data_IF_402144827269
#
_entry.id   IF_402144827269
#
_cell.length_a   1.000
_cell.length_b   1.000
_cell.length_c   1.000
_cell.angle_alpha   90.00
_cell.angle_beta   90.00
_cell.angle_gamma   90.00
#
_symmetry.space_group_name_H-M   'P 1'
#
loop_
_entity.id
_entity.type
_entity.pdbx_description
1 polymer ?
#
# COMPACT_ATOMS: atom_id res chain seq x y z
N UNK A 1 -15.43 16.34 0.06
CA UNK A 1 -16.51 15.17 -0.14
C UNK A 1 -16.15 13.47 -0.22
N UNK A 2 -14.59 13.71 1.13
CA UNK A 2 -14.57 12.64 1.48
C UNK A 2 -14.57 12.37 3.17
N UNK A 3 -15.41 13.72 3.96
CA UNK A 3 -15.85 13.78 4.83
C UNK A 3 -17.54 12.85 5.08
N UNK A 4 -18.22 12.64 3.84
CA UNK A 4 -19.60 12.37 4.37
C UNK A 4 -19.76 10.45 4.66
N UNK A 5 -18.75 10.52 5.26
CA UNK A 5 -18.60 9.07 5.67
C UNK A 5 -18.45 9.00 7.46
N UNK A 6 -18.47 10.32 7.95
CA UNK A 6 -17.34 10.27 9.32
C UNK A 6 -19.05 10.61 10.19
N UNK A 7 -20.09 11.05 9.60
CA UNK A 7 -21.06 11.64 10.60
C UNK A 7 -22.88 10.73 9.68
N UNK A 8 -22.53 9.62 10.32
CA UNK A 8 -24.39 9.15 10.72
C UNK A 8 -24.15 8.69 11.58
N UNK A 9 -25.11 9.36 12.53
CA UNK A 9 -25.43 9.41 14.14
C UNK A 9 -26.12 8.41 14.67
N UNK A 10 -25.58 7.53 16.04
CA UNK A 10 -25.82 6.56 16.34
C UNK A 10 -26.63 5.01 15.67
N UNK A 11 -27.83 4.53 16.19
CA UNK A 11 -28.65 2.92 15.65
C UNK A 11 -28.26 3.02 14.14
N UNK A 12 -28.32 4.49 13.22
CA UNK A 12 -28.48 4.11 11.58
C UNK A 12 -26.98 3.58 11.35
N UNK A 13 -26.12 4.24 12.33
CA UNK A 13 -25.06 3.53 11.32
C UNK A 13 -24.80 2.22 11.53
N UNK A 14 -24.84 1.78 13.00
CA UNK A 14 -24.99 0.19 12.83
C UNK A 14 -25.48 -0.77 11.63
N UNK A 15 -27.03 -0.22 11.60
CA UNK A 15 -27.94 -1.02 10.64
C UNK A 15 -26.83 -1.12 9.07
N UNK A 16 -26.67 0.20 8.64
CA UNK A 16 -26.02 0.72 7.35
C UNK A 16 -24.49 0.02 7.10
N UNK A 17 -24.15 -0.23 8.55
CA UNK A 17 -22.85 -1.09 8.21
C UNK A 17 -23.03 -2.47 8.15
N UNK A 18 -24.23 -3.34 9.22
CA UNK A 18 -24.71 -4.36 9.32
C UNK A 18 -24.87 -4.87 7.67
N UNK A 19 -26.04 -3.81 6.83
CA UNK A 19 -26.28 -4.50 5.92
C UNK A 19 -25.43 -4.33 4.65
N UNK A 20 -24.25 -3.27 4.83
CA UNK A 20 -23.22 -3.58 4.01
C UNK A 20 -22.24 -4.51 3.58
N UNK A 21 -22.22 -5.31 5.50
CA UNK A 21 -21.59 -6.52 5.50
C UNK A 21 -21.84 -7.49 5.01
N UNK A 22 -23.92 -7.40 4.92
CA UNK A 22 -23.63 -8.52 4.49
C UNK A 22 -24.07 -9.07 2.61
N UNK A 23 -24.10 -7.22 2.09
CA UNK A 23 -23.63 -7.37 0.83
C UNK A 23 -22.09 -7.64 0.18
N UNK A 24 -21.52 -8.01 0.83
CA UNK A 24 -19.61 -8.41 0.70
C UNK A 24 -19.63 -9.94 0.84
N UNK A 25 -19.01 -9.89 -0.75
CA UNK A 25 -18.69 -11.25 -1.14
C UNK A 25 -18.08 -12.10 0.01
N UNK A 26 -17.94 -13.59 -0.02
CA UNK A 26 -16.81 -13.92 1.12
C UNK A 26 -15.30 -14.33 0.62
N UNK A 27 -14.98 -13.59 -0.98
CA UNK A 27 -13.29 -13.43 -0.94
C UNK A 27 -13.87 -12.01 -2.25
N UNK A 28 -12.67 -11.94 -1.99
CA UNK A 28 -12.14 -10.66 -3.04
C UNK A 28 -10.93 -10.00 -2.96
N UNK A 29 -10.10 -10.15 -4.32
CA UNK A 29 -8.60 -9.91 -4.46
C UNK A 29 -8.82 -8.82 -5.19
N UNK A 30 -8.08 -7.62 -5.00
CA UNK A 30 -8.22 -6.29 -6.33
C UNK A 30 -6.95 -6.80 -6.92
N UNK A 31 -5.63 -7.62 -6.95
CA UNK A 31 -4.79 -8.34 -7.61
C UNK A 31 -5.07 -9.55 -8.68
N UNK A 32 -6.78 -9.54 -8.91
CA UNK A 32 -7.33 -10.23 -9.93
C UNK A 32 -8.02 -9.19 -10.37
N UNK A 33 -7.78 -7.90 -10.80
CA UNK A 33 -8.33 -6.94 -11.73
C UNK A 33 -7.33 -6.54 -12.58
N UNK A 34 -7.96 -5.80 -13.61
CA UNK A 34 -6.97 -5.39 -14.67
C UNK A 34 -5.95 -4.06 -14.09
N UNK A 35 -6.71 -3.60 -12.83
CA UNK A 35 -6.16 -2.92 -12.30
C UNK A 35 -4.49 -2.43 -11.48
N UNK A 36 -4.78 -3.81 -11.05
CA UNK A 36 -3.50 -4.12 -10.33
C UNK A 36 -2.03 -4.50 -11.03
N UNK A 37 -0.73 -3.91 -10.53
CA UNK A 37 0.57 -4.44 -11.15
C UNK A 37 0.97 -5.64 -10.95
N UNK A 38 1.87 -6.43 -11.83
CA UNK A 38 2.26 -7.55 -11.30
C UNK A 38 3.53 -7.64 -10.26
N UNK A 39 3.46 -8.25 -9.21
CA UNK A 39 4.61 -8.33 -8.22
C UNK A 39 5.69 -8.23 -8.54
N UNK A 40 6.39 -7.31 -7.93
CA UNK A 40 7.80 -7.51 -8.33
C UNK A 40 8.61 -7.32 -7.22
N UNK A 41 10.21 -6.79 -7.21
CA UNK A 41 11.13 -6.80 -6.25
C UNK A 41 11.42 -5.44 -6.06
N UNK A 42 11.45 -5.06 -5.21
CA UNK A 42 12.07 -4.06 -4.20
C UNK A 42 13.50 -4.07 -4.29
N UNK A 43 13.96 -2.79 -4.63
CA UNK A 43 16.26 -2.59 -4.36
C UNK A 43 15.82 -1.61 -2.84
N UNK A 44 17.38 -2.07 -2.18
CA UNK A 44 17.12 -1.72 -1.03
C UNK A 44 15.95 -1.51 -0.30
N UNK A 45 16.33 -0.72 0.85
CA UNK A 45 15.37 -0.23 1.69
C UNK A 45 13.62 0.65 1.27
N UNK A 46 13.57 0.07 -0.22
CA UNK A 46 12.51 1.04 -0.75
C UNK A 46 10.80 0.28 -0.29
N UNK A 47 10.92 -0.07 0.78
CA UNK A 47 9.64 -1.12 1.05
C UNK A 47 8.69 -0.27 1.17
N UNK A 48 8.71 0.74 1.76
CA UNK A 48 7.76 2.20 1.66
C UNK A 48 6.96 2.21 0.70
N UNK A 49 8.44 2.96 -0.33
CA UNK A 49 7.58 3.34 -1.79
C UNK A 49 7.31 2.29 -2.85
N UNK A 50 7.77 0.51 -2.49
CA UNK A 50 7.12 -0.10 -2.95
C UNK A 50 6.00 -0.35 -3.09
N UNK A 51 5.35 -0.42 -1.46
CA UNK A 51 3.85 -0.55 -1.18
C UNK A 51 3.08 0.21 -1.68
N UNK A 52 3.80 1.77 -1.88
CA UNK A 52 2.41 2.97 -1.37
C UNK A 52 2.37 3.33 -3.18
N UNK A 53 3.76 3.81 -3.69
CA UNK A 53 4.03 3.77 -5.24
C UNK A 53 3.76 2.62 -5.92
N UNK A 54 4.50 1.97 -5.79
CA UNK A 54 4.86 0.64 -6.91
C UNK A 54 3.30 0.12 -6.88
N UNK A 55 2.19 -0.43 -5.86
CA UNK A 55 0.76 -0.78 -5.26
C UNK A 55 0.40 -0.20 -5.59
N UNK A 56 -0.10 0.98 -4.23
CA UNK A 56 -1.03 1.38 -3.80
C UNK A 56 -1.38 2.31 -5.10
N UNK A 57 -0.49 3.34 -5.43
CA UNK A 57 -0.43 4.66 -6.34
C UNK A 57 -1.17 4.12 -7.56
N UNK A 58 -0.16 2.72 -8.12
CA UNK A 58 -0.16 2.32 -9.30
C UNK A 58 -1.38 1.77 -9.71
N UNK A 59 -2.57 1.46 -8.43
CA UNK A 59 -3.67 0.42 -8.63
C UNK A 59 -4.59 1.87 -8.54
N UNK A 60 -4.27 2.71 -7.52
CA UNK A 60 -5.30 3.69 -7.30
C UNK A 60 -5.52 4.57 -8.99
N UNK A 61 -4.23 4.87 -9.42
CA UNK A 61 -4.92 6.09 -11.09
C UNK A 61 -5.12 5.28 -11.93
N UNK A 62 -5.01 3.86 -11.76
CA UNK A 62 -5.28 2.91 -13.20
C UNK A 62 -6.79 2.36 -12.59
N UNK A 63 -7.38 2.66 -11.62
CA UNK A 63 -8.35 2.25 -11.31
C UNK A 63 -9.57 3.61 -11.67
N UNK A 64 -9.32 4.53 -11.00
CA UNK A 64 -9.44 6.06 -11.57
C UNK A 64 -9.72 6.49 -13.11
N UNK A 65 -8.61 6.15 -13.67
CA UNK A 65 -8.68 6.57 -15.31
C UNK A 65 -9.17 5.21 -16.35
N UNK A 66 -9.52 3.99 -15.51
CA UNK A 66 -10.06 3.06 -16.04
C UNK A 66 -8.19 2.33 -17.26
N UNK A 67 -7.44 2.02 -16.71
CA UNK A 67 -5.75 1.55 -17.46
C UNK A 67 -5.83 0.19 -17.30
N UNK A 68 -5.12 -0.17 -17.63
CA UNK A 68 -4.46 -1.52 -17.56
C UNK A 68 -3.46 -1.74 -16.70
N UNK A 69 -2.95 -2.02 -15.58
CA UNK A 69 -1.88 -1.60 -15.09
C UNK A 69 -0.80 -2.87 -15.35
N UNK A 70 -0.75 -4.13 -16.31
CA UNK A 70 -0.37 -5.21 -16.49
C UNK A 70 0.45 -4.55 -17.52
N UNK A 71 0.28 -3.29 -18.34
CA UNK A 71 1.05 -2.50 -19.13
C UNK A 71 2.26 -1.77 -18.87
N UNK A 72 3.44 -1.60 -19.09
CA UNK A 72 4.68 -1.33 -18.49
C UNK A 72 4.19 0.33 -18.29
N UNK A 73 3.47 1.23 -19.40
CA UNK A 73 3.45 2.15 -19.07
C UNK A 73 2.36 3.26 -18.15
N UNK A 74 1.60 2.00 -17.21
CA UNK A 74 0.64 2.59 -16.73
C UNK A 74 1.05 1.76 -15.68
N UNK A 75 2.45 1.72 -15.27
CA UNK A 75 3.52 1.11 -13.92
C UNK A 75 4.03 2.25 -13.40
N UNK A 76 4.16 2.83 -12.04
CA UNK A 76 4.41 3.82 -11.61
C UNK A 76 6.03 3.29 -10.72
N UNK A 77 7.09 3.82 -10.91
CA UNK A 77 7.94 3.66 -10.18
C UNK A 77 8.67 4.11 -8.97
N UNK A 78 8.86 2.86 -8.05
CA UNK A 78 8.88 3.76 -6.30
C UNK A 78 10.21 4.50 -6.23
N UNK A 79 11.57 4.51 -6.94
CA UNK A 79 12.70 5.07 -6.91
C UNK A 79 12.40 6.44 -7.07
N UNK A 80 11.45 6.58 -8.19
CA UNK A 80 11.49 8.75 -7.81
C UNK A 80 11.15 9.20 -6.93
N UNK A 81 10.30 8.91 -6.15
CA UNK A 81 9.54 8.93 -4.75
C UNK A 81 10.75 8.74 -3.74
N UNK A 82 11.19 7.44 -3.55
CA UNK A 82 12.26 7.29 -2.60
C UNK A 82 13.55 8.15 -2.91
N UNK A 83 13.72 8.63 -3.67
CA UNK A 83 15.06 9.44 -4.64
C UNK A 83 14.71 11.14 -3.74
N UNK A 84 14.10 11.49 -3.54
CA UNK A 84 13.10 12.56 -3.47
C UNK A 84 13.15 12.65 -1.94
N UNK A 85 12.57 11.83 -0.88
CA UNK A 85 12.17 11.34 0.44
C UNK A 85 12.98 10.91 1.22
N UNK A 86 13.89 9.98 0.92
CA UNK A 86 14.64 9.31 2.03
C UNK A 86 15.36 8.53 1.31
N UNK A 87 16.20 8.26 1.52
CA UNK A 87 17.70 7.21 0.65
C UNK A 87 18.28 6.22 1.69
N UNK A 88 18.36 6.38 3.16
CA UNK A 88 19.45 5.52 4.10
C UNK A 88 18.59 4.71 4.91
N UNK A 89 17.42 5.02 5.29
CA UNK A 89 16.87 4.22 6.34
C UNK A 89 15.77 3.93 6.12
N UNK A 90 15.20 3.78 5.24
CA UNK A 90 13.58 2.83 4.74
C UNK A 90 12.56 3.72 5.38
N UNK A 91 12.83 4.84 6.08
CA UNK A 91 11.76 5.11 6.97
C UNK A 91 11.28 6.30 5.34
N UNK A 92 10.64 5.70 4.80
CA UNK A 92 9.90 6.05 3.91
C UNK A 92 8.56 6.88 4.34
N UNK A 93 9.12 8.53 4.57
CA UNK A 93 7.96 9.27 4.84
C UNK A 93 6.91 9.77 4.01
N UNK A 94 6.21 8.48 3.97
CA UNK A 94 4.99 8.72 2.93
C UNK A 94 3.70 10.05 3.56
N UNK A 95 3.44 10.31 4.78
CA UNK A 95 2.80 11.44 4.99
C UNK A 95 3.12 12.34 3.99
N UNK A 96 4.18 12.55 3.60
CA UNK A 96 4.55 14.03 2.95
C UNK A 96 4.38 14.04 1.01
N UNK A 97 3.49 13.14 1.12
CA UNK A 97 3.40 13.03 -0.35
C UNK A 97 2.38 13.77 -1.09
N UNK A 98 1.50 14.32 -0.23
CA UNK A 98 0.85 15.21 -1.05
C UNK A 98 0.90 16.37 -1.91
N UNK A 99 0.80 16.16 -3.17
CA UNK A 99 1.53 17.29 -4.06
C UNK A 99 2.91 16.60 -4.72
N UNK A 100 3.19 15.65 -3.84
CA UNK A 100 4.64 15.10 -4.82
C UNK A 100 4.40 14.70 -6.18
N UNK A 101 4.78 14.57 -6.98
CA UNK A 101 5.07 14.19 -8.34
C UNK A 101 4.96 12.47 -8.15
N UNK A 102 4.71 11.84 -8.70
CA UNK A 102 4.99 10.41 -8.82
C UNK A 102 5.64 10.52 -10.32
N UNK A 103 6.38 9.71 -10.96
CA UNK A 103 6.89 9.60 -12.17
C UNK A 103 6.31 7.98 -13.21
N UNK A 104 5.98 8.80 -14.43
CA UNK A 104 6.42 7.72 -15.25
C UNK A 104 6.97 6.29 -14.85
N UNK A 105 6.38 5.46 -15.26
CA UNK A 105 6.74 4.25 -15.21
C UNK A 105 7.92 4.02 -15.91
N UNK A 106 8.72 2.75 -15.77
CA UNK A 106 9.64 2.20 -16.27
C UNK A 106 9.80 1.03 -17.07
N UNK A 107 8.55 0.20 -17.15
CA UNK A 107 8.05 -0.94 -17.82
C UNK A 107 8.95 -1.72 -17.26
N UNK A 108 9.27 -2.36 -16.32
CA UNK A 108 10.17 -3.51 -16.23
C UNK A 108 11.76 -3.25 -16.60
N UNK A 109 11.94 -2.47 -16.41
CA UNK A 109 13.95 -1.68 -16.90
C UNK A 109 14.34 -1.73 -15.42
N UNK A 110 15.81 -2.11 -15.33
CA UNK A 110 16.07 -2.14 -13.84
C UNK A 110 16.40 -0.72 -13.78
N UNK A 111 16.91 -0.50 -12.26
CA UNK A 111 17.51 0.83 -11.97
C UNK A 111 18.49 1.73 -12.40
N UNK A 112 19.55 0.53 -13.22
CA UNK A 112 20.88 0.70 -13.31
C UNK A 112 20.19 1.39 -15.11
N UNK A 113 19.59 1.03 -16.04
CA UNK A 113 18.90 1.57 -17.20
C UNK A 113 18.41 2.88 -16.97
N UNK A 114 17.26 3.00 -15.82
CA UNK A 114 16.74 3.77 -15.82
C UNK A 114 17.93 5.39 -15.35
N UNK A 115 18.82 5.10 -14.26
CA UNK A 115 19.41 6.23 -14.01
C UNK A 115 20.66 6.09 -14.00
N UNK A 116 21.27 5.07 -14.98
CA UNK A 116 22.95 5.10 -15.11
C UNK A 116 24.17 4.61 -13.88
N UNK A 117 22.82 4.07 -12.81
CA UNK A 117 24.10 3.59 -11.69
C UNK A 117 23.90 1.88 -11.72
N UNK A 118 25.34 1.31 -11.06
CA UNK A 118 25.27 0.17 -10.63
C UNK A 118 24.51 -0.61 -9.58
N UNK A 119 23.56 -1.57 -9.94
CA UNK A 119 22.79 -2.15 -8.71
C UNK A 119 23.98 -1.92 -7.44
N UNK A 120 24.56 -2.82 -7.70
CA UNK A 120 25.72 -3.42 -6.53
C UNK A 120 26.19 -1.98 -5.89
N UNK A 121 26.05 -0.66 -6.12
CA UNK A 121 26.49 0.27 -5.47
C UNK A 121 26.57 0.47 -4.23
N UNK A 122 25.08 0.56 -4.21
CA UNK A 122 24.01 1.03 -3.03
C UNK A 122 24.06 2.22 -3.27
N UNK A 123 23.89 2.99 -4.11
CA UNK A 123 24.29 4.62 -5.10
C UNK A 123 22.61 4.52 -5.26
N UNK A 124 21.87 5.10 -3.95
CA UNK A 124 20.63 5.25 -4.12
C UNK A 124 20.39 6.94 -4.37
N UNK A 125 21.53 7.73 -4.68
CA UNK A 125 21.46 9.11 -4.77
C UNK A 125 21.19 9.66 -6.43
N UNK A 126 20.91 8.94 -7.09
CA UNK A 126 20.83 8.83 -8.24
C UNK A 126 19.11 10.16 -8.49
N UNK A 127 19.62 11.30 -8.87
CA UNK A 127 18.34 12.10 -9.57
C UNK A 127 18.13 11.91 -11.30
N UNK A 128 16.80 11.68 -11.22
CA UNK A 128 16.09 11.77 -12.40
C UNK A 128 16.44 13.13 -13.32
N UNK A 129 16.66 13.07 -14.42
CA UNK A 129 16.96 13.68 -14.84
C UNK A 129 15.84 14.01 -16.67
N UNK A 130 15.48 15.33 -17.04
CA UNK A 130 14.52 15.75 -17.84
C UNK A 130 13.08 16.41 -17.35
N UNK A 131 13.39 17.46 -17.87
CA UNK A 131 11.85 18.15 -18.24
C UNK A 131 10.59 17.67 -18.19
N UNK A 132 10.73 16.93 -19.59
CA UNK A 132 8.63 16.45 -20.16
C UNK A 132 9.12 15.02 -18.79
N UNK A 133 9.88 14.28 -18.18
CA UNK A 133 9.43 13.27 -17.14
C UNK A 133 9.02 14.38 -15.50
N UNK A 134 9.10 15.43 -15.51
CA UNK A 134 8.66 16.05 -14.14
C UNK A 134 7.72 16.52 -14.58
N UNK A 135 7.33 16.85 -15.98
CA UNK A 135 6.28 17.61 -16.40
C UNK A 135 4.94 16.53 -16.66
N UNK A 136 5.45 15.38 -16.88
CA UNK A 136 4.53 14.31 -16.60
C UNK A 136 3.96 13.90 -15.13
N UNK A 137 5.56 13.82 -14.31
CA UNK A 137 4.65 13.37 -13.04
C UNK A 137 4.56 14.86 -12.39
N UNK A 138 4.46 15.91 -12.83
CA UNK A 138 3.45 16.68 -12.03
C UNK A 138 1.80 16.79 -12.18
N UNK A 139 1.37 15.96 -13.35
CA UNK A 139 0.04 15.54 -13.59
C UNK A 139 -0.34 14.02 -12.99
N UNK A 140 -0.05 13.47 -12.29
CA UNK A 140 0.05 12.24 -11.56
C UNK A 140 0.45 12.50 -10.04
N UNK A 141 -0.50 13.19 -9.26
CA UNK A 141 -0.87 13.22 -7.60
C UNK A 141 -1.28 12.22 -7.50
N UNK A 142 -1.20 11.79 -5.75
CA UNK A 142 -1.69 11.92 -4.75
C UNK A 142 -2.76 12.64 -3.87
N UNK A 143 -4.10 12.12 -3.02
CA UNK A 143 -4.25 13.03 -2.21
C UNK A 143 -3.67 12.56 -1.10
N UNK A 144 -3.88 13.51 0.57
CA UNK A 144 -3.05 13.01 1.92
C UNK A 144 -3.77 12.12 1.97
N UNK A 145 -2.61 11.42 2.58
CA UNK A 145 -3.03 9.65 2.98
C UNK A 145 -4.07 9.70 4.06
N UNK A 146 -4.51 8.96 4.15
CA UNK A 146 -5.77 8.96 5.54
C UNK A 146 -5.75 7.77 6.04
N UNK A 147 -5.99 6.95 7.54
CA UNK A 147 -5.80 6.26 8.08
C UNK A 147 -7.28 5.19 8.13
N UNK A 148 -7.26 3.93 8.41
CA UNK A 148 -8.40 3.23 8.78
C UNK A 148 -9.27 4.01 9.79
N UNK A 149 -10.50 4.36 9.70
CA UNK A 149 -11.13 5.19 10.89
C UNK A 149 -11.79 4.06 11.89
N UNK A 150 -11.44 2.89 11.85
CA UNK A 150 -11.21 1.51 13.08
C UNK A 150 -10.30 0.59 12.77
N UNK A 151 -9.93 0.41 14.02
CA UNK A 151 -8.68 -0.91 13.74
C UNK A 151 -9.43 -2.40 13.62
N UNK A 152 -8.91 -2.70 12.40
CA UNK A 152 -9.38 -3.52 12.04
C UNK A 152 -8.85 -5.14 12.72
N UNK A 153 -8.82 -4.58 14.19
CA UNK A 153 -9.18 -6.18 14.93
C UNK A 153 -10.15 -6.17 15.24
N UNK A 154 -11.36 -5.27 14.93
CA UNK A 154 -12.99 -5.32 15.81
C UNK A 154 -13.20 -5.71 14.15
N UNK A 155 -14.90 -6.25 14.78
CA UNK A 155 -14.94 -6.77 13.40
C UNK A 155 -15.87 -5.15 13.02
N UNK A 156 -16.42 -4.60 13.25
CA UNK A 156 -16.37 -2.57 12.30
C UNK A 156 -15.24 -2.79 11.53
N UNK A 157 -14.07 -2.37 12.62
CA UNK A 157 -12.74 -2.26 11.25
C UNK A 157 -12.78 -2.91 10.20
N UNK A 158 -12.89 -4.18 10.58
CA UNK A 158 -12.72 -5.41 9.32
C UNK A 158 -13.66 -5.15 8.24
N UNK A 159 -15.21 -5.06 8.78
CA UNK A 159 -15.59 -4.38 7.83
C UNK A 159 -15.59 -3.51 6.77
N UNK A 160 -15.29 -2.06 7.77
CA UNK A 160 -14.49 -1.00 6.84
C UNK A 160 -13.71 -1.02 5.72
N UNK A 161 -12.66 -1.95 6.46
CA UNK A 161 -11.65 -2.57 5.23
C UNK A 161 -12.36 -3.11 4.31
N UNK A 162 -13.08 -3.98 4.22
CA UNK A 162 -13.39 -4.78 3.20
C UNK A 162 -14.49 -4.14 2.47
N UNK A 163 -15.03 -3.02 3.00
CA UNK A 163 -15.79 -2.07 1.99
C UNK A 163 -14.65 -1.07 1.03
N UNK A 164 -13.73 -1.10 1.67
CA UNK A 164 -12.95 -0.25 0.90
C UNK A 164 -12.36 -0.59 0.04
N UNK A 165 -11.73 -2.18 0.56
CA UNK A 165 -10.55 -3.22 -0.60
C UNK A 165 -11.88 -3.35 -1.74
N UNK A 166 -13.06 -3.39 -1.15
CA UNK A 166 -14.13 -3.87 -2.21
C UNK A 166 -14.36 -2.87 -3.12
N UNK A 167 -15.04 -1.63 -3.10
CA UNK A 167 -15.57 -0.31 -3.94
C UNK A 167 -14.90 0.59 -3.24
N UNK A 168 -13.85 0.98 -2.92
CA UNK A 168 -13.31 2.21 -1.90
C UNK A 168 -14.54 2.72 -0.85
N UNK A 169 -15.29 2.53 -0.04
CA UNK A 169 -16.00 2.14 0.32
C UNK A 169 -17.24 3.03 -0.04
N UNK A 170 -17.94 2.75 -1.48
CA UNK A 170 -18.96 3.54 -2.14
C UNK A 170 -18.44 4.86 -2.98
N UNK A 171 -17.15 4.80 -3.34
CA UNK A 171 -16.86 5.85 -4.24
C UNK A 171 -17.32 5.62 -6.04
N UNK A 172 -17.93 5.68 -6.35
CA UNK A 172 -17.63 5.19 -8.01
C UNK A 172 -16.97 6.48 -8.53
N UNK A 173 -16.22 7.07 -8.54
CA UNK A 173 -15.09 7.63 -9.12
C UNK A 173 -14.25 6.45 -9.99
N UNK A 174 -13.79 5.34 -8.80
CA UNK A 174 -13.32 4.57 -8.72
C UNK A 174 -13.32 3.07 -9.72
N UNK A 175 -13.20 1.96 -9.96
CA UNK A 175 -13.63 1.16 -11.41
C UNK A 175 -13.11 -0.27 -10.43
N UNK A 176 -12.30 0.00 -9.38
CA UNK A 176 -12.06 -1.52 -7.97
C UNK A 176 -11.95 -0.85 -6.62
N UNK A 177 -12.25 -1.71 -6.19
CA UNK A 177 -11.78 -1.12 -4.64
C UNK A 177 -10.61 -0.64 -4.58
N UNK A 178 -9.87 -0.25 -3.31
CA UNK A 178 -8.97 0.28 -2.87
C UNK A 178 -7.89 -0.68 -2.02
N UNK A 179 -6.45 -0.19 -2.03
CA UNK A 179 -5.61 -0.78 -1.61
C UNK A 179 -5.44 0.00 -0.14
N UNK A 180 -4.94 -1.37 0.74
CA UNK A 180 -4.47 -1.11 2.15
C UNK A 180 -2.83 -0.81 2.43
N UNK A 181 -2.35 0.14 2.75
CA UNK A 181 -0.71 0.17 3.18
C UNK A 181 -0.64 -0.49 4.87
N UNK A 182 0.47 -1.02 5.19
CA UNK A 182 0.70 -1.75 6.09
C UNK A 182 1.92 -1.34 6.79
N UNK A 183 2.66 -1.33 7.54
CA UNK A 183 3.50 -1.84 8.70
C UNK A 183 3.89 -2.96 9.13
N UNK A 184 4.57 -4.01 8.94
CA UNK A 184 4.78 -4.92 9.64
C UNK A 184 6.02 -5.38 9.85
N UNK A 185 6.30 -6.39 10.96
CA UNK A 185 7.49 -6.92 11.49
C UNK A 185 7.86 -8.45 10.69
N UNK A 186 8.60 -7.70 9.54
CA UNK A 186 8.88 -9.19 9.08
C UNK A 186 9.74 -9.87 9.18
N UNK A 187 10.05 -9.87 10.12
CA UNK A 187 11.28 -11.24 11.19
C UNK A 187 10.46 -12.39 11.50
N UNK A 188 9.37 -12.89 11.02
CA UNK A 188 7.64 -13.75 11.21
C UNK A 188 8.59 -15.25 11.18
N UNK A 189 7.44 -16.05 11.02
CA UNK A 189 7.18 -17.17 10.75
C UNK A 189 5.78 -17.43 10.10
N UNK A 190 6.13 -18.47 8.55
CA UNK A 190 5.06 -18.82 7.80
C UNK A 190 5.05 -20.19 7.95
N UNK A 191 3.57 -20.44 7.80
CA UNK A 191 2.81 -22.46 7.69
C UNK A 191 2.52 -22.23 6.27
N UNK A 192 1.93 -23.34 6.20
CA UNK A 192 1.14 -23.98 4.98
C UNK A 192 -0.21 -23.95 5.79
N UNK A 193 -1.06 -23.49 5.06
CA UNK A 193 -2.55 -23.59 4.91
C UNK A 193 -3.04 -25.00 5.21
N UNK A 194 -3.54 -25.59 6.32
CA UNK A 194 -3.82 -26.61 6.45
C UNK A 194 -4.89 -27.52 5.05
N UNK A 195 -4.76 -28.50 5.13
CA UNK A 195 -5.50 -29.46 4.68
C UNK A 195 -7.06 -29.61 5.22
N UNK A 196 -8.16 -29.01 4.79
CA UNK A 196 -9.38 -28.86 4.90
C UNK A 196 -10.46 -29.13 3.80
N UNK A 197 -11.38 -29.58 3.89
CA UNK A 197 -12.36 -29.23 2.70
C UNK A 197 -12.82 -27.96 2.39
N UNK A 198 -12.73 -27.07 3.19
CA UNK A 198 -13.16 -25.40 2.73
C UNK A 198 -11.35 -25.15 2.16
N UNK A 199 -10.79 -25.75 2.55
CA UNK A 199 -9.32 -24.78 2.01
C UNK A 199 -8.62 -25.72 0.77
N UNK A 200 -9.64 -26.61 0.44
CA UNK A 200 -9.21 -27.34 -0.70
C UNK A 200 -10.26 -26.88 -1.53
N UNK A 201 -11.27 -25.97 -1.35
CA UNK A 201 -12.23 -25.80 -2.13
C UNK A 201 -12.17 -24.18 -2.62
N UNK A 202 -11.28 -23.72 -2.10
CA UNK A 202 -11.32 -22.02 -2.17
C UNK A 202 -9.62 -22.12 -2.69
N UNK A 203 -8.76 -23.41 -2.94
CA UNK A 203 -7.58 -23.99 -3.54
C UNK A 203 -6.23 -23.23 -3.19
N UNK A 204 -6.30 -22.92 -1.48
CA UNK A 204 -5.22 -22.55 -0.85
C UNK A 204 -4.90 -23.32 0.03
N UNK A 205 -5.36 -24.59 -0.25
CA UNK A 205 -4.57 -26.36 0.88
C UNK A 205 -2.71 -25.61 0.40
N UNK A 206 -1.52 -25.73 1.12
CA UNK A 206 -0.20 -25.87 1.16
C UNK A 206 -0.02 -24.49 0.89
N UNK A 207 -0.62 -23.60 0.71
CA UNK A 207 -0.01 -22.06 0.66
C UNK A 207 0.48 -21.73 2.33
N UNK A 208 1.49 -20.41 1.73
CA UNK A 208 1.72 -20.18 3.16
C UNK A 208 0.83 -19.04 3.28
N UNK A 209 0.67 -19.11 4.70
CA UNK A 209 0.13 -17.77 5.77
C UNK A 209 1.08 -16.82 6.78
N UNK A 210 1.01 -16.12 7.52
CA UNK A 210 1.79 -15.95 8.89
C UNK A 210 1.16 -16.11 9.64
N UNK A 211 2.14 -17.04 10.14
CA UNK A 211 1.70 -17.86 11.74
C UNK A 211 2.35 -16.65 12.72
N UNK A 212 3.08 -16.06 12.35
CA UNK A 212 3.55 -15.02 13.34
C UNK A 212 4.20 -13.70 13.12
N UNK A 213 3.82 -12.55 13.27
CA UNK A 213 5.25 -11.67 12.89
C UNK A 213 5.88 -11.95 13.46
N UNK A 214 7.32 -11.09 13.32
CA UNK A 214 8.57 -10.44 13.74
C UNK A 214 8.03 -9.07 15.46
N UNK A 215 8.90 -8.86 16.01
CA UNK A 215 8.58 -7.50 16.80
C UNK A 215 9.06 -6.81 17.04
N UNK A 216 9.31 -5.90 16.05
CA UNK A 216 9.35 -4.90 15.47
C UNK A 216 9.18 -4.68 14.01
N UNK A 217 8.47 -3.35 13.92
CA UNK A 217 8.06 -2.80 12.37
C UNK A 217 9.66 -2.38 11.79
N UNK A 218 9.58 -3.57 10.87
CA UNK A 218 10.58 -2.89 9.79
C UNK A 218 10.38 -2.93 8.43
N UNK A 219 9.12 -3.22 8.06
CA UNK A 219 8.77 -3.43 6.27
C UNK A 219 7.27 -2.62 6.24
N UNK A 220 7.47 -2.42 4.89
CA UNK A 220 5.61 -1.89 4.69
C UNK A 220 5.50 -3.02 3.74
N UNK A 221 4.35 -3.24 3.71
CA UNK A 221 3.54 -4.26 2.54
C UNK A 221 2.06 -3.94 2.24
N UNK A 222 1.48 -4.20 1.59
CA UNK A 222 0.09 -4.24 0.96
C UNK A 222 -0.85 -5.29 0.90
N UNK A 223 -2.23 -4.80 1.92
CA UNK A 223 -3.88 -5.34 1.91
C UNK A 223 -4.13 -4.81 0.59
N UNK A 224 -4.60 -6.41 -0.19
CA UNK A 224 -5.02 -6.66 -1.41
C UNK A 224 -6.13 -6.98 -1.67
N UNK A 225 -6.96 -7.61 -0.43
CA UNK A 225 -8.15 -8.04 -0.61
C UNK A 225 -8.26 -9.37 0.83
N UNK A 226 -9.27 -10.05 0.65
CA UNK A 226 -9.47 -11.26 1.63
C UNK A 226 -10.07 -12.49 1.33
N UNK A 227 -10.11 -13.35 2.14
CA UNK A 227 -10.66 -14.98 2.15
C UNK A 227 -10.95 -15.28 3.50
N UNK A 228 -12.49 -15.06 3.36
CA UNK A 228 -13.58 -15.53 4.44
C UNK A 228 -13.54 -16.96 4.79
N UNK A 229 -12.90 -17.72 3.76
CA UNK A 229 -13.19 -19.30 3.40
C UNK A 229 -12.36 -20.09 4.22
N UNK A 230 -11.13 -19.37 4.81
CA UNK A 230 -9.72 -19.84 4.70
C UNK A 230 -9.99 -20.47 6.40
N UNK A 231 -9.70 -21.58 6.73
CA UNK A 231 -9.65 -22.27 7.65
C UNK A 231 -8.09 -22.17 8.38
N UNK A 232 -7.67 -22.01 9.71
CA UNK A 232 -6.71 -22.18 10.32
C UNK A 232 -6.54 -23.57 11.27
N UNK A 233 -5.34 -24.05 11.85
CA UNK A 233 -5.19 -24.42 13.05
C UNK A 233 -3.87 -23.60 13.73
N UNK A 234 -4.60 -22.52 14.39
CA UNK A 234 -3.96 -21.40 14.89
C UNK A 234 -3.26 -21.56 16.44
N UNK A 235 -3.43 -22.94 16.90
CA UNK A 235 -3.37 -23.18 17.89
C UNK A 235 -2.65 -24.65 18.56
N UNK A 236 -2.33 -25.24 17.24
CA UNK A 236 -1.96 -26.27 17.06
C UNK A 236 -2.76 -27.32 17.22
N UNK A 237 -3.88 -27.53 17.93
CA UNK A 237 -4.80 -28.83 18.77
C UNK A 237 -4.59 -29.72 17.52
N UNK A 238 -4.70 -29.86 16.55
CA UNK A 238 -4.90 -30.36 15.01
C UNK A 238 -6.34 -30.16 14.84
N UNK A 239 -7.44 -29.29 15.48
CA UNK A 239 -8.44 -28.79 14.72
C UNK A 239 -8.78 -27.29 14.03
N UNK A 240 -8.90 -27.41 12.86
CA UNK A 240 -8.65 -26.18 12.04
C UNK A 240 -10.33 -25.60 11.97
N UNK A 241 -10.47 -23.87 11.99
CA UNK A 241 -11.49 -23.50 11.48
C UNK A 241 -12.77 -23.41 12.84
N UNK A 242 -12.15 -23.21 14.43
CA UNK A 242 -12.61 -23.17 15.36
C UNK A 242 -12.89 -21.77 15.01
N UNK A 243 -14.46 -21.83 15.05
CA UNK A 243 -15.18 -19.81 15.47
C UNK A 243 -14.48 -19.05 16.91
N UNK A 244 -14.39 -19.97 17.79
CA UNK A 244 -14.57 -18.88 19.39
C UNK A 244 -13.07 -18.96 18.80
N UNK A 245 -11.91 -19.46 18.63
CA UNK A 245 -10.50 -19.42 18.53
C UNK A 245 -10.44 -18.37 17.44
N UNK A 246 -11.31 -17.74 16.30
CA UNK A 246 -10.54 -16.66 15.90
C UNK A 246 -10.04 -17.41 14.42
N UNK A 247 -10.39 -18.31 14.13
CA UNK A 247 -9.42 -19.69 13.26
C UNK A 247 -9.73 -20.02 11.64
N UNK A 248 -10.60 -18.45 11.46
CA UNK A 248 -11.33 -18.48 10.24
C UNK A 248 -10.81 -16.97 9.53
N UNK A 249 -10.36 -17.01 8.15
CA UNK A 249 -10.80 -15.98 7.47
C UNK A 249 -9.25 -15.51 7.09
N UNK A 250 -8.82 -14.65 6.16
CA UNK A 250 -7.65 -14.10 5.96
C UNK A 250 -7.87 -12.36 5.22
N UNK A 251 -6.91 -11.96 5.67
CA UNK A 251 -6.43 -10.63 4.59
C UNK A 251 -5.19 -11.40 3.30
N UNK A 252 -5.14 -10.54 2.35
CA UNK A 252 -3.85 -11.25 1.13
C UNK A 252 -3.43 -9.87 1.86
N UNK A 253 -2.06 -10.41 1.40
CA UNK A 253 -1.34 -9.16 1.58
C UNK A 253 0.04 -9.81 0.30
N UNK A 254 0.31 -8.30 -0.03
CA UNK A 254 1.56 -8.10 -1.16
C UNK A 254 2.61 -8.02 -0.95
N UNK A 255 3.25 -8.53 -0.85
CA UNK A 255 5.23 -8.08 -1.15
C UNK A 255 5.62 -7.84 -1.99
N UNK A 256 6.70 -6.73 -1.70
CA UNK A 256 7.25 -6.53 -3.15
C UNK A 256 8.59 -7.51 -2.93
N UNK A 257 8.77 -8.89 -3.10
CA UNK A 257 10.25 -9.39 -2.52
C UNK A 257 9.96 -10.24 -4.06
N UNK A 258 9.58 -9.93 -5.36
CA UNK A 258 9.20 -10.99 -6.10
C UNK A 258 8.48 -12.30 -5.94
N UNK A 259 8.50 -13.54 -6.27
CA UNK A 259 7.69 -14.55 -5.97
C UNK A 259 7.98 -14.92 -4.85
N UNK A 260 8.35 -14.27 -3.59
CA UNK A 260 8.42 -14.30 -2.23
C UNK A 260 6.79 -15.26 -1.85
N UNK A 261 6.60 -16.58 -1.21
CA UNK A 261 6.12 -17.00 -0.60
C UNK A 261 4.95 -17.23 -1.97
N UNK A 262 3.59 -17.20 -1.98
CA UNK A 262 2.92 -17.63 -2.87
C UNK A 262 2.74 -16.15 -4.04
N UNK A 263 4.13 -16.81 -4.79
CA UNK A 263 4.17 -15.90 -5.98
C UNK A 263 3.98 -14.30 -5.56
N UNK A 264 4.96 -14.05 -4.30
CA UNK A 264 5.01 -12.56 -4.13
C UNK A 264 3.46 -12.02 -2.97
N UNK A 265 2.86 -13.03 -2.58
CA UNK A 265 1.76 -12.91 -2.02
C UNK A 265 1.82 -13.64 -0.07
N UNK A 266 1.06 -13.26 0.53
CA UNK A 266 0.93 -14.37 1.82
C UNK A 266 -0.57 -13.64 2.38
N UNK A 267 -1.10 -14.72 2.66
CA UNK A 267 -2.22 -14.82 3.79
C UNK A 267 -2.17 -14.63 5.31
N UNK A 268 -3.04 -13.59 5.52
CA UNK A 268 -2.90 -13.32 7.27
C UNK A 268 -3.46 -13.60 7.81
N UNK A 269 -4.41 -14.50 9.15
CA UNK A 269 -5.28 -14.67 9.28
C UNK A 269 -6.11 -13.31 10.26
N UNK A 270 -7.41 -13.63 10.41
CA UNK A 270 -7.81 -12.22 11.18
C UNK A 270 -7.63 -11.56 12.22
N UNK A 271 -7.15 -12.80 13.14
CA UNK A 271 -6.69 -13.27 14.53
C UNK A 271 -5.27 -12.34 14.81
N UNK A 272 -4.55 -12.13 13.94
CA UNK A 272 -3.09 -11.43 13.72
C UNK A 272 -3.23 -9.87 12.86
N UNK A 273 -4.24 -9.33 13.16
CA UNK A 273 -4.93 -8.03 12.54
C UNK A 273 -4.45 -6.90 14.01
N UNK A 274 -3.48 -6.29 13.39
CA UNK A 274 -2.86 -5.26 14.53
C UNK A 274 -1.87 -6.17 15.26
N UNK A 275 -1.11 -4.98 16.64
CA UNK A 275 -0.28 -5.80 17.48
C UNK A 275 -0.20 -6.48 18.20
N UNK A 276 0.38 -7.61 18.58
CA UNK A 276 -0.44 -8.97 19.13
C UNK A 276 0.88 -8.77 20.72
N UNK A 277 0.37 -8.63 21.82
CA UNK A 277 1.14 -8.27 22.92
C UNK A 277 1.50 -9.74 22.86
N UNK A 278 2.57 -10.25 24.11
CA UNK A 278 2.80 -11.43 24.86
C UNK A 278 2.11 -10.90 26.37
N UNK A 279 1.05 -12.10 26.48
CA UNK A 279 0.62 -11.61 27.77
C UNK A 279 1.63 -11.52 29.25
N UNK A 280 2.54 -12.48 29.02
CA UNK A 280 3.15 -12.58 30.35
C UNK A 280 4.61 -11.40 29.86
N UNK A 281 5.24 -11.45 29.04
CA UNK A 281 6.22 -9.98 29.36
C UNK A 281 5.75 -8.75 28.20
N UNK A 282 4.57 -8.46 27.83
CA UNK A 282 4.21 -6.79 27.47
C UNK A 282 5.07 -7.47 26.19
N UNK A 283 5.84 -7.45 25.31
CA UNK A 283 6.73 -7.35 24.46
C UNK A 283 5.38 -8.04 23.05
N UNK A 284 5.60 -7.42 22.32
CA UNK A 284 5.20 -7.20 21.14
C UNK A 284 5.77 -8.48 20.70
N UNK A 285 4.21 -9.08 19.79
CA UNK A 285 4.31 -10.91 19.28
C UNK A 285 4.58 -11.12 18.12
N UNK A 286 4.04 -9.47 17.39
CA UNK A 286 3.34 -9.64 15.97
C UNK A 286 2.13 -8.63 15.68
N UNK A 287 1.49 -8.83 14.17
CA UNK A 287 0.73 -8.47 14.15
C UNK A 287 0.92 -7.44 12.35
N UNK A 288 0.39 -6.42 12.34
CA UNK A 288 0.59 -5.40 11.55
C UNK A 288 0.16 -4.30 12.22
N UNK A 289 0.72 -2.55 11.47
CA UNK A 289 0.00 -1.49 12.15
C UNK A 289 -0.41 -0.73 10.86
N UNK A 290 -0.90 0.21 11.29
CA UNK A 290 -1.52 1.17 10.47
C UNK A 290 -2.34 1.01 9.06
N UNK A 291 -3.04 1.10 9.13
CA UNK A 291 -4.03 0.73 7.85
C UNK A 291 -3.87 2.10 6.82
N UNK A 292 -3.21 2.62 5.96
CA UNK A 292 -3.47 3.79 5.41
C UNK A 292 -4.16 3.51 4.34
N UNK A 293 -4.74 4.77 3.32
CA UNK A 293 -6.00 4.90 2.77
C UNK A 293 -5.08 6.20 1.94
N UNK A 294 -4.84 5.74 0.63
CA UNK A 294 -4.54 6.47 -0.76
C UNK A 294 -5.69 6.81 -1.79
N UNK A 295 -5.48 8.11 -2.26
CA UNK A 295 -6.83 8.39 -3.30
C UNK A 295 -5.23 8.92 -4.35
N UNK A 296 -5.87 8.78 -5.49
CA UNK A 296 -5.52 9.14 -7.15
C UNK A 296 -6.23 10.58 -6.45
N UNK A 297 -5.05 11.36 -7.39
CA UNK A 297 -6.21 12.83 -8.34
C UNK A 297 -6.47 12.18 -9.85
N UNK A 298 -7.61 12.63 -10.43
CA UNK A 298 -8.26 12.30 -11.76
C UNK A 298 -7.51 12.85 -11.91
N UNK A 299 -7.66 14.56 -12.40
CA UNK A 299 -6.84 15.32 -13.06
C UNK A 299 -6.21 16.71 -12.19
N UNK A 300 -4.85 16.46 -12.14
CA UNK A 300 -4.26 17.76 -11.77
C UNK A 300 -3.12 18.14 -12.55
N UNK A 301 -3.85 19.60 -12.79
CA UNK A 301 -2.80 20.72 -13.20
C UNK A 301 -2.68 21.38 -12.93
N UNK A 302 -1.26 21.97 -12.50
CA UNK A 302 -0.45 23.21 -11.51
C UNK A 302 -1.12 24.60 -12.00
N UNK A 303 -1.66 25.63 -11.65
CA UNK A 303 -1.98 26.66 -11.76
C UNK A 303 -0.78 27.39 -12.40
N UNK A 304 0.36 27.04 -11.91
CA UNK A 304 1.53 27.79 -12.22
C UNK A 304 2.68 27.22 -12.23
N UNK A 305 3.48 26.92 -12.92
CA UNK A 305 5.06 26.50 -12.94
C UNK A 305 6.03 27.25 -13.20
N UNK A 306 7.26 26.83 -12.23
CA UNK A 306 8.50 27.64 -12.40
C UNK A 306 9.67 26.47 -13.17
N UNK A 307 10.25 27.29 -14.06
CA UNK A 307 11.29 26.24 -14.94
C UNK A 307 12.22 26.81 -14.63
N UNK A 308 12.89 26.10 -13.96
CA UNK A 308 14.53 26.66 -13.61
C UNK A 308 15.73 25.85 -14.42
N UNK A 309 16.60 26.24 -14.43
CA UNK A 309 17.65 25.56 -15.11
C UNK A 309 19.18 25.80 -14.83
N UNK A 310 19.54 25.34 -13.68
CA UNK A 310 21.30 25.51 -13.32
C UNK A 310 21.89 24.60 -14.13
N UNK A 311 23.06 24.84 -13.82
CA UNK A 311 24.64 24.67 -14.28
C UNK A 311 25.25 25.14 -13.41
N UNK A 312 25.69 23.50 -12.42
CA UNK A 312 26.46 23.97 -10.87
C UNK A 312 27.17 22.52 -11.01
N UNK A 313 28.82 22.26 -10.47
CA UNK A 313 29.18 21.43 -10.37
C UNK A 313 28.67 20.33 -9.48
N UNK A 314 28.22 21.09 -8.38
CA UNK A 314 28.22 20.36 -6.80
C UNK A 314 26.63 20.87 -6.12
N UNK A 315 25.79 19.62 -6.85
CA UNK A 315 24.17 19.87 -6.31
C UNK A 315 23.90 20.30 -4.47
N UNK A 316 24.48 19.38 -4.16
CA UNK A 316 24.78 20.03 -2.42
C UNK A 316 24.59 21.13 -2.09
N UNK A 317 25.66 22.14 -2.99
CA UNK A 317 25.70 23.55 -2.67
C UNK A 317 24.62 24.23 -2.95
N UNK A 318 23.38 24.11 -3.50
CA UNK A 318 22.38 25.10 -4.23
C UNK A 318 21.77 24.47 -3.02
N UNK A 319 20.93 25.62 -3.00
CA UNK A 319 19.32 25.70 -1.89
C UNK A 319 19.10 27.08 -2.70
N UNK A 320 17.85 26.17 -3.42
CA UNK A 320 16.32 27.27 -4.13
C UNK A 320 15.74 27.60 -2.84
N UNK A 321 15.53 28.89 -2.64
CA UNK A 321 13.89 29.16 -1.97
C UNK A 321 13.22 29.79 -3.15
N UNK A 322 12.14 29.70 -2.98
CA UNK A 322 10.65 30.01 -3.47
C UNK A 322 9.90 30.39 -2.90
N UNK A 323 9.31 32.18 -3.09
CA UNK A 323 8.02 32.33 -2.27
C UNK A 323 7.13 32.95 -3.02
N UNK A 324 6.01 33.49 -2.71
CA UNK A 324 4.32 33.51 -3.43
C UNK A 324 4.46 34.79 -2.21
N UNK A 325 4.29 35.59 -2.76
CA UNK A 325 3.78 37.35 -1.64
C UNK A 325 2.74 37.94 -2.68
N UNK A 326 1.65 38.44 -2.31
CA UNK A 326 0.82 39.60 -2.42
C UNK A 326 1.35 40.83 -3.12
N UNK A 327 2.59 40.74 -2.29
CA UNK A 327 3.20 42.10 -2.35
C UNK A 327 4.30 42.46 -3.52
N UNK A 328 3.71 43.32 -4.70
CA UNK A 328 4.57 43.50 -5.75
C UNK A 328 6.11 43.36 -5.35
N UNK A 329 6.46 44.64 -4.21
CA UNK A 329 7.81 44.62 -3.85
C UNK A 329 8.31 44.03 -3.08
N UNK A 330 8.18 42.89 -2.84
CA UNK A 330 8.48 41.71 -1.75
C UNK A 330 9.75 40.95 -2.53
N UNK A 331 10.61 41.19 -2.13
CA UNK A 331 12.39 40.77 -2.52
C UNK A 331 12.96 39.43 -2.10
N UNK A 332 11.98 38.83 -0.94
CA UNK A 332 12.69 37.95 -0.56
C UNK A 332 11.66 36.61 0.14
N UNK A 333 11.57 35.92 0.23
CA UNK A 333 10.33 35.13 0.32
C UNK A 333 9.78 34.72 1.68
#
# INVERSE_FOLDING_TARGET
RLMKYVQLEGESQSRAVARAASDLPEYWNNADTKYFPPAFNQQGGSCGSASRIGYMFTHEINALRDLDASLPENQYPTHFVWLHTNTSDGKDQFVEFVGVPNVVHYGGRTYSELFGYQEESNNYFGWMTGYDKWMNAIGNRMMKPTSMPQSMETEAGRTAAKMWLYNHAGDTDFKAGGLIGLGVASGGQWYDIPKTAANDAAGVTGKYYVHRWGTQVDHAVTMVGWDDRIEFDLDGNGVAGELDKDEKGAWIIVNSWGNWCNDGFIYCPYKYAGPVSDPETGAMKGGYWWGELYHARKDFRPLRVIKLKMDYTHRSELFLQVGISTDLNATEP
#
